data_IF_382058698825
#
_entry.id   IF_382058698825
#
_cell.length_a   1.000
_cell.length_b   1.000
_cell.length_c   1.000
_cell.angle_alpha   90.00
_cell.angle_beta   90.00
_cell.angle_gamma   90.00
#
_symmetry.space_group_name_H-M   'P 1'
#
loop_
_entity.id
_entity.type
_entity.pdbx_description
1 polymer ?
#
# COMPACT_ATOMS: atom_id res chain seq x y z
N UNK A 1 -14.27 -9.18 22.77
CA UNK A 1 -13.10 -9.61 22.09
C UNK A 1 -12.24 -8.28 22.25
N UNK A 2 -10.91 -8.24 22.65
CA UNK A 2 -10.19 -6.80 23.37
C UNK A 2 -9.79 -5.97 21.80
N UNK A 3 -10.23 -4.62 22.11
CA UNK A 3 -9.46 -3.76 20.89
C UNK A 3 -8.46 -3.99 20.22
N UNK A 4 -7.82 -4.85 20.91
CA UNK A 4 -6.59 -5.27 19.94
C UNK A 4 -6.88 -6.72 18.83
N UNK A 5 -7.75 -7.34 19.25
CA UNK A 5 -7.82 -8.43 18.66
C UNK A 5 -8.56 -7.80 17.06
N UNK A 6 -9.47 -7.00 17.35
CA UNK A 6 -10.58 -6.77 16.08
C UNK A 6 -9.46 -6.03 14.98
N UNK A 7 -8.19 -4.84 15.37
CA UNK A 7 -7.89 -4.97 14.73
C UNK A 7 -6.50 -5.71 13.28
N UNK A 8 -6.17 -6.90 14.58
CA UNK A 8 -5.08 -8.07 13.77
C UNK A 8 -6.18 -8.57 12.93
N UNK A 9 -7.67 -8.72 13.45
CA UNK A 9 -8.21 -9.14 12.25
C UNK A 9 -9.03 -9.17 10.89
N UNK A 10 -9.14 -7.47 11.56
CA UNK A 10 -9.39 -6.79 10.26
C UNK A 10 -8.15 -6.49 9.63
N UNK A 11 -7.05 -6.57 9.98
CA UNK A 11 -5.78 -6.03 9.04
C UNK A 11 -5.39 -7.55 8.12
N UNK A 12 -5.45 -8.75 8.83
CA UNK A 12 -5.00 -10.20 7.97
C UNK A 12 -6.47 -9.93 6.85
N UNK A 13 -7.55 -9.82 7.68
CA UNK A 13 -8.57 -9.76 6.09
C UNK A 13 -8.37 -8.97 4.85
N UNK A 14 -7.86 -7.71 5.22
CA UNK A 14 -7.53 -6.88 4.42
C UNK A 14 -6.69 -6.96 4.02
N UNK A 15 -5.03 -7.55 4.19
CA UNK A 15 -3.93 -8.93 3.55
C UNK A 15 -4.38 -9.39 2.26
N UNK A 16 -5.16 -10.67 2.90
CA UNK A 16 -5.95 -11.42 1.98
C UNK A 16 -6.57 -10.81 1.20
N UNK A 17 -7.41 -9.58 1.46
CA UNK A 17 -7.91 -8.91 0.16
C UNK A 17 -7.26 -8.18 -0.76
N UNK A 18 -6.11 -7.58 -0.45
CA UNK A 18 -5.29 -6.78 -1.08
C UNK A 18 -4.58 -7.95 -2.04
N UNK A 19 -4.24 -8.72 -1.31
CA UNK A 19 -3.85 -9.85 -2.54
C UNK A 19 -4.41 -10.31 -3.57
N UNK A 20 -5.41 -10.59 -2.73
CA UNK A 20 -7.04 -11.25 -4.14
C UNK A 20 -7.00 -10.49 -5.33
N UNK A 21 -7.21 -8.60 -4.89
CA UNK A 21 -7.01 -7.67 -5.78
C UNK A 21 -6.27 -7.49 -6.52
N UNK A 22 -4.79 -7.80 -6.32
CA UNK A 22 -3.58 -8.22 -6.72
C UNK A 22 -3.44 -8.92 -7.82
N UNK A 23 -4.06 -10.28 -7.91
CA UNK A 23 -4.24 -10.83 -9.03
C UNK A 23 -4.44 -10.28 -10.42
N UNK A 24 -5.31 -9.29 -10.31
CA UNK A 24 -6.24 -8.98 -11.40
C UNK A 24 -4.52 -7.93 -12.13
N UNK A 25 -4.27 -8.85 -13.48
CA UNK A 25 -2.98 -8.50 -14.03
C UNK A 25 -3.33 -6.73 -14.57
N UNK A 26 -2.76 -6.14 -14.26
CA UNK A 26 -1.80 -4.54 -14.84
C UNK A 26 -0.59 -4.41 -14.60
N UNK A 27 -0.19 -5.70 -15.12
CA UNK A 27 1.23 -5.51 -15.73
C UNK A 27 1.86 -5.49 -17.34
N UNK A 28 3.16 -4.66 -17.49
CA UNK A 28 3.77 -4.58 -18.94
C UNK A 28 4.83 -4.76 -18.37
N UNK A 29 5.71 -6.42 -18.87
CA UNK A 29 6.83 -6.79 -18.47
C UNK A 29 7.02 -7.15 -17.10
N UNK A 30 8.18 -7.33 -16.89
CA UNK A 30 8.39 -7.77 -15.50
C UNK A 30 8.71 -6.73 -14.34
N UNK A 31 8.87 -5.59 -14.85
CA UNK A 31 9.10 -4.62 -13.65
C UNK A 31 7.93 -2.84 -13.83
N UNK A 32 6.81 -3.23 -14.65
CA UNK A 32 5.25 -2.83 -14.70
C UNK A 32 4.36 -2.66 -14.13
N UNK A 33 4.12 -2.19 -13.00
CA UNK A 33 2.67 -3.00 -12.59
C UNK A 33 2.15 -1.70 -12.00
N UNK A 34 0.41 -1.69 -12.09
CA UNK A 34 -0.87 -0.84 -10.92
C UNK A 34 -0.68 -2.37 -10.48
N UNK A 35 -1.01 -1.77 -8.68
CA UNK A 35 -1.11 -2.85 -7.84
C UNK A 35 -2.55 -2.26 -7.51
N UNK A 36 -3.56 -3.27 -7.84
CA UNK A 36 -4.81 -3.32 -7.72
C UNK A 36 -5.47 -3.05 -6.01
N UNK A 37 -4.81 -3.95 -5.57
CA UNK A 37 -5.29 -4.08 -4.26
C UNK A 37 -4.49 -2.95 -3.03
N UNK A 38 -3.84 -2.54 -3.83
CA UNK A 38 -3.59 -0.92 -2.69
C UNK A 38 -4.21 -0.18 -2.19
N UNK A 39 -5.26 0.37 -2.73
CA UNK A 39 -6.52 1.34 -2.04
C UNK A 39 -7.04 0.59 -0.75
N UNK A 40 -7.01 -0.84 -1.00
CA UNK A 40 -7.48 -1.70 0.30
C UNK A 40 -6.91 -1.40 1.85
N UNK A 41 -5.65 -1.34 1.17
CA UNK A 41 -4.49 -1.61 2.08
C UNK A 41 -4.12 -0.29 2.71
N UNK A 42 -4.22 1.03 1.75
CA UNK A 42 -4.17 2.30 2.22
C UNK A 42 -5.20 3.10 2.96
N UNK A 43 -6.48 2.16 2.63
CA UNK A 43 -7.22 2.42 3.14
C UNK A 43 -7.55 1.95 4.70
N UNK A 44 -6.68 0.58 4.95
CA UNK A 44 -6.34 0.53 6.56
C UNK A 44 -5.59 1.08 7.21
N UNK A 45 -4.77 1.48 6.63
CA UNK A 45 -3.23 2.20 7.00
C UNK A 45 -4.00 3.49 8.00
N UNK A 46 -4.70 3.99 6.88
CA UNK A 46 -5.23 5.63 7.46
C UNK A 46 -6.65 5.55 8.52
N UNK A 47 -6.99 4.28 8.96
CA UNK A 47 -8.09 3.80 9.45
C UNK A 47 -7.21 3.01 10.93
N UNK A 48 -6.45 2.94 10.89
CA UNK A 48 -5.56 2.15 12.00
C UNK A 48 -4.73 2.25 12.33
N UNK A 49 -3.77 3.34 11.40
CA UNK A 49 -2.33 3.90 12.27
C UNK A 49 -0.96 3.31 11.57
N UNK A 50 -0.06 3.76 12.01
CA UNK A 50 1.25 3.04 11.41
C UNK A 50 1.66 1.93 11.82
N UNK A 51 1.57 1.24 12.57
CA UNK A 51 1.92 -0.06 13.20
C UNK A 51 1.12 -1.17 12.81
N UNK A 52 -0.46 -1.29 12.92
CA UNK A 52 -1.24 -1.90 12.16
C UNK A 52 -1.36 -1.88 10.66
N UNK A 53 -0.87 -0.69 10.24
CA UNK A 53 -0.73 -0.63 8.52
C UNK A 53 0.58 -0.96 8.10
N UNK A 54 1.37 -0.70 8.68
CA UNK A 54 2.91 -1.75 8.81
C UNK A 54 2.56 -3.25 8.97
N UNK A 55 2.21 -4.01 9.94
CA UNK A 55 2.07 -5.10 9.92
C UNK A 55 1.14 -5.81 8.84
N UNK A 56 -0.12 -5.57 8.78
CA UNK A 56 -1.01 -5.85 7.75
C UNK A 56 -0.02 -6.04 6.28
N UNK A 57 0.32 -4.61 5.70
CA UNK A 57 1.00 -4.62 4.60
C UNK A 57 2.18 -5.48 4.66
N UNK A 58 3.16 -5.67 5.55
CA UNK A 58 3.86 -6.77 5.63
C UNK A 58 3.82 -8.29 5.32
N UNK A 59 2.03 -8.51 5.94
CA UNK A 59 1.77 -9.63 5.90
C UNK A 59 0.80 -10.01 4.14
N UNK A 60 0.90 -8.61 3.46
CA UNK A 60 0.20 -8.85 2.21
C UNK A 60 1.42 -9.26 1.24
N UNK A 61 2.90 -8.51 1.51
CA UNK A 61 3.92 -8.94 0.78
C UNK A 61 4.11 -10.80 0.95
N UNK A 62 4.34 -10.85 2.43
CA UNK A 62 4.20 -12.47 2.77
C UNK A 62 2.92 -13.50 1.87
N UNK A 63 1.74 -12.75 1.91
CA UNK A 63 0.98 -13.93 1.19
C UNK A 63 1.30 -13.84 -0.59
N UNK A 64 1.51 -12.68 -0.88
CA UNK A 64 2.84 -13.05 -2.40
C UNK A 64 3.21 -13.99 -2.84
N UNK A 65 4.70 -14.37 -1.61
CA UNK A 65 5.22 -15.55 -1.59
C UNK A 65 4.42 -16.56 -1.09
N UNK A 66 3.70 -17.07 -0.27
CA UNK A 66 3.10 -18.10 -0.04
C UNK A 66 1.98 -18.70 -1.15
N UNK A 67 1.52 -17.68 -2.09
CA UNK A 67 0.05 -18.01 -2.76
C UNK A 67 1.08 -18.34 -4.29
N UNK A 68 2.52 -17.88 -4.33
CA UNK A 68 3.37 -18.41 -5.60
C UNK A 68 3.33 -17.12 -6.88
N UNK A 69 3.01 -16.23 -6.29
CA UNK A 69 2.73 -15.14 -7.08
C UNK A 69 3.97 -13.79 -7.14
N UNK A 70 4.57 -14.30 -6.23
CA UNK A 70 5.99 -13.20 -6.12
C UNK A 70 6.88 -14.02 -7.24
N UNK A 71 7.65 -13.39 -7.87
CA UNK A 71 8.79 -13.20 -8.75
C UNK A 71 10.15 -12.78 -7.52
N UNK A 72 10.94 -13.95 -7.98
CA UNK A 72 12.44 -13.98 -6.44
C UNK A 72 13.43 -14.71 -7.51
N UNK A 73 14.27 -13.82 -7.85
CA UNK A 73 15.39 -13.67 -8.55
C UNK A 73 16.51 -14.08 -7.52
N UNK A 74 16.54 -13.55 -6.08
CA UNK A 74 17.39 -14.21 -5.44
C UNK A 74 16.51 -14.36 -3.79
N UNK A 75 16.78 -14.61 -2.65
CA UNK A 75 16.02 -14.68 -1.23
C UNK A 75 16.30 -12.79 -0.60
N UNK A 76 17.33 -12.16 -0.75
CA UNK A 76 17.99 -10.63 -0.96
C UNK A 76 16.80 -10.34 -1.48
N UNK A 77 16.68 -10.05 -3.09
CA UNK A 77 15.41 -9.48 -3.27
C UNK A 77 14.43 -9.50 -3.24
N UNK A 78 14.02 -10.49 -2.78
CA UNK A 78 12.50 -10.87 -2.16
C UNK A 78 12.55 -10.61 -1.15
N UNK A 79 13.08 -10.53 0.14
CA UNK A 79 13.42 -9.76 1.25
C UNK A 79 13.15 -8.41 1.14
N UNK A 80 13.52 -7.46 0.35
CA UNK A 80 13.50 -6.62 0.10
C UNK A 80 12.59 -5.90 -0.47
N UNK A 81 11.65 -6.77 -1.77
CA UNK A 81 10.19 -5.97 -2.36
C UNK A 81 9.45 -6.72 -1.79
N UNK A 82 9.65 -7.86 -0.76
CA UNK A 82 7.65 -8.35 -0.44
C UNK A 82 7.90 -8.23 1.14
N UNK A 83 8.80 -8.15 1.77
CA UNK A 83 8.52 -7.70 3.22
C UNK A 83 8.85 -6.47 3.68
N UNK A 84 9.91 -5.60 3.15
CA UNK A 84 10.27 -3.97 3.53
C UNK A 84 9.50 -3.72 2.78
N UNK A 85 9.37 -3.62 1.19
CA UNK A 85 8.65 -2.57 0.27
C UNK A 85 7.25 -2.86 0.79
N UNK A 86 6.71 -3.55 0.62
CA UNK A 86 5.41 -3.69 1.15
C UNK A 86 5.02 -3.25 2.46
N UNK A 87 5.55 -3.58 3.78
CA UNK A 87 5.76 -3.28 5.01
C UNK A 87 5.55 -1.62 4.77
N UNK A 88 6.48 -0.76 4.13
CA UNK A 88 6.59 0.89 4.26
C UNK A 88 4.90 0.81 3.32
N UNK A 89 4.41 0.24 3.02
CA UNK A 89 2.77 0.92 2.17
C UNK A 89 2.42 1.20 4.00
N UNK A 90 2.89 1.10 4.98
CA UNK A 90 2.06 1.33 6.04
C UNK A 90 2.72 3.13 6.68
N UNK A 91 3.54 3.57 6.03
CA UNK A 91 3.27 4.78 6.19
C UNK A 91 2.57 5.66 6.16
N UNK A 92 1.74 5.18 5.36
CA UNK A 92 0.32 5.85 5.04
C UNK A 92 -0.42 5.97 6.22
N UNK A 93 0.01 5.45 7.55
CA UNK A 93 -0.76 5.49 8.86
C UNK A 93 -0.62 6.56 9.55
N UNK A 94 0.38 6.95 9.05
CA UNK A 94 1.29 8.52 9.97
C UNK A 94 -0.06 9.25 9.90
N UNK A 95 -0.82 9.32 8.33
CA UNK A 95 -1.78 10.27 8.75
C UNK A 95 -3.26 10.20 9.12
N UNK A 96 -3.74 8.73 9.89
CA UNK A 96 -4.41 8.38 10.26
C UNK A 96 -5.19 9.31 11.38
N UNK A 97 -4.34 10.46 12.61
CA UNK A 97 -4.85 11.09 13.17
C UNK A 97 -5.35 12.29 12.36
N UNK A 98 -5.00 12.58 11.13
CA UNK A 98 -5.39 14.24 10.60
C UNK A 98 -6.80 13.68 9.77
N UNK A 99 -7.04 12.42 9.44
CA UNK A 99 -7.93 11.67 8.56
C UNK A 99 -9.08 12.09 9.02
N UNK A 100 -9.13 10.95 10.76
CA UNK A 100 -9.72 11.11 11.74
C UNK A 100 -10.70 12.24 12.06
N UNK A 101 -9.50 13.23 12.35
CA UNK A 101 -9.68 15.02 12.79
C UNK A 101 -10.69 15.52 11.68
N UNK A 102 -10.02 15.40 10.28
CA UNK A 102 -11.03 15.84 9.17
C UNK A 102 -12.23 15.44 8.94
N UNK A 103 -12.72 14.37 9.81
CA UNK A 103 -13.94 13.93 9.57
C UNK A 103 -14.67 14.21 10.98
N UNK A 104 -14.45 14.45 11.79
CA UNK A 104 -14.69 14.81 12.99
C UNK A 104 -14.93 16.43 13.08
N UNK A 105 -14.86 17.30 12.80
CA UNK A 105 -14.74 18.43 12.36
C UNK A 105 -15.71 18.77 10.67
N UNK A 106 -16.02 17.44 10.31
CA UNK A 106 -16.91 17.58 9.51
C UNK A 106 -15.95 18.02 7.75
N UNK A 107 -14.87 18.41 7.90
CA UNK A 107 -13.99 18.96 7.02
C UNK A 107 -13.68 18.35 5.44
N UNK A 108 -14.65 18.46 4.77
CA UNK A 108 -14.58 17.10 3.54
C UNK A 108 -13.03 17.76 2.77
N UNK A 109 -12.86 18.89 2.60
CA UNK A 109 -11.64 19.47 1.67
C UNK A 109 -10.32 18.47 2.55
N UNK A 110 -9.52 18.71 4.06
CA UNK A 110 -9.07 18.44 4.69
C UNK A 110 -9.13 17.19 4.85
N UNK A 111 -10.24 16.69 4.49
CA UNK A 111 -10.14 14.78 4.86
C UNK A 111 -9.42 14.38 3.37
N UNK A 112 -10.29 14.20 2.37
CA UNK A 112 -9.53 14.20 1.08
C UNK A 112 -8.12 14.94 0.79
N UNK A 113 -8.03 15.72 1.42
CA UNK A 113 -5.85 16.68 1.18
C UNK A 113 -5.33 15.73 1.99
N UNK A 114 -5.72 14.73 3.16
CA UNK A 114 -5.08 13.99 4.15
C UNK A 114 -5.06 12.69 3.71
N UNK A 115 -5.93 12.19 2.88
CA UNK A 115 -5.87 11.16 2.41
C UNK A 115 -5.12 10.74 1.15
N UNK A 116 -5.55 12.13 -0.05
CA UNK A 116 -3.87 12.00 -1.05
C UNK A 116 -2.66 12.41 -0.12
N UNK A 117 -2.59 13.14 0.33
CA UNK A 117 -1.02 12.58 1.28
C UNK A 117 -0.22 11.66 1.47
N UNK A 118 -1.45 11.07 2.43
CA UNK A 118 -1.27 9.72 3.09
C UNK A 118 -0.80 8.67 1.89
N UNK A 119 -1.66 8.37 0.86
CA UNK A 119 -1.63 7.60 -0.20
C UNK A 119 -0.39 7.98 -1.19
N UNK A 120 0.38 9.08 -1.18
CA UNK A 120 1.57 9.27 -1.80
C UNK A 120 2.58 9.00 -1.13
N UNK A 121 2.28 9.11 0.58
CA UNK A 121 3.54 9.04 1.21
C UNK A 121 3.86 7.38 2.05
N UNK A 122 2.66 6.38 1.64
CA UNK A 122 2.89 5.24 1.53
C UNK A 122 3.21 4.30 0.20
N UNK A 123 2.81 5.47 -0.93
CA UNK A 123 3.02 4.83 -2.07
C UNK A 123 4.93 5.04 -2.32
N UNK A 124 5.08 6.19 -2.45
CA UNK A 124 6.42 6.35 -2.14
C UNK A 124 7.18 5.54 -1.36
N UNK A 125 7.43 5.12 0.30
CA UNK A 125 8.17 4.44 1.08
C UNK A 125 7.82 3.28 0.22
N UNK A 126 7.14 2.46 -0.27
CA UNK A 126 6.57 0.86 -1.14
C UNK A 126 7.91 1.31 -2.19
N UNK A 127 7.56 2.18 -3.36
CA UNK A 127 8.54 2.29 -4.46
C UNK A 127 9.86 2.72 -4.21
N UNK A 128 9.95 3.15 -3.41
CA UNK A 128 11.37 3.83 -3.22
C UNK A 128 12.34 2.28 -2.55
N UNK A 129 11.86 1.44 -2.03
CA UNK A 129 12.30 -0.14 -1.65
C UNK A 129 12.30 -0.74 -2.94
N UNK A 130 11.42 -0.72 -4.03
CA UNK A 130 11.49 -1.48 -5.42
C UNK A 130 12.10 -0.84 -6.15
N UNK A 131 12.35 0.64 -5.87
CA UNK A 131 13.39 1.21 -6.82
C UNK A 131 15.33 0.87 -6.72
N UNK A 132 15.09 0.87 -5.55
CA UNK A 132 16.35 0.67 -4.58
C UNK A 132 16.68 -1.07 -5.42
N UNK A 133 15.25 -2.13 -4.95
CA UNK A 133 15.66 -3.69 -5.59
C UNK A 133 16.01 -3.33 -7.03
N UNK A 134 15.53 -2.83 -7.72
CA UNK A 134 15.45 -2.73 -8.78
C UNK A 134 16.67 -2.48 -9.63
N UNK A 135 17.60 -1.45 -8.98
CA UNK A 135 18.50 -1.12 -9.54
C UNK A 135 19.79 -2.14 -9.32
N UNK A 136 19.61 -2.73 -8.43
CA UNK A 136 20.65 -3.89 -7.98
C UNK A 136 20.28 -5.75 -8.16
N UNK A 137 18.60 -5.59 -8.51
CA UNK A 137 18.64 -7.16 -9.13
C UNK A 137 17.89 -7.29 -10.62
N UNK A 138 17.12 -6.18 -11.18
CA UNK A 138 16.68 -5.73 -12.20
C UNK A 138 17.28 -5.48 -13.29
N UNK A 139 18.47 -4.61 -13.24
CA UNK A 139 19.82 -4.02 -13.84
C UNK A 139 19.59 -4.75 -15.76
N UNK A 140 19.77 -5.67 -15.52
CA UNK A 140 20.01 -6.78 -16.72
C UNK A 140 18.67 -6.81 -17.39
N UNK A 141 17.68 -6.14 -17.45
CA UNK A 141 16.40 -6.21 -18.26
C UNK A 141 16.13 -4.91 -18.91
N UNK A 142 17.12 -3.89 -18.44
CA UNK A 142 17.53 -3.11 -19.36
C UNK A 142 17.69 -2.39 -20.34
N UNK A 143 16.49 -1.67 -21.50
CA UNK A 143 17.27 -1.86 -22.67
C UNK A 143 18.16 -0.95 -23.08
N UNK A 144 18.88 -1.61 -24.45
CA UNK A 144 20.18 -1.06 -24.92
C UNK A 144 20.50 0.12 -24.76
N UNK A 145 21.35 0.72 -24.16
CA UNK A 145 22.13 1.98 -24.07
C UNK A 145 21.52 2.46 -22.45
N UNK A 146 20.48 1.90 -21.82
CA UNK A 146 19.93 2.17 -20.46
C UNK A 146 20.58 1.93 -19.40
N UNK A 147 20.72 2.63 -18.59
CA UNK A 147 21.74 2.10 -17.30
C UNK A 147 20.66 1.70 -16.42
N UNK A 148 21.20 0.89 -15.29
CA UNK A 148 20.28 0.06 -14.56
C UNK A 148 19.73 1.04 -13.50
N UNK A 149 20.12 2.57 -12.92
CA UNK A 149 19.46 3.11 -12.24
C UNK A 149 18.20 4.06 -13.80
N UNK A 150 18.52 4.12 -14.53
CA UNK A 150 17.69 5.27 -15.34
C UNK A 150 16.43 4.10 -15.31
N UNK A 151 16.66 2.84 -15.96
CA UNK A 151 16.09 1.71 -15.99
C UNK A 151 15.06 1.60 -14.86
N UNK A 152 15.24 1.33 -13.57
CA UNK A 152 14.69 1.50 -12.44
C UNK A 152 13.79 2.49 -11.51
N UNK A 153 14.39 3.83 -11.99
CA UNK A 153 13.44 4.99 -11.73
C UNK A 153 12.62 5.14 -12.77
N UNK A 154 12.78 5.06 -13.61
CA UNK A 154 11.83 5.05 -14.43
C UNK A 154 10.37 3.79 -14.54
N UNK A 155 10.39 2.75 -14.50
CA UNK A 155 9.82 1.60 -13.99
C UNK A 155 9.27 1.77 -13.03
N UNK A 156 9.51 2.00 -11.71
CA UNK A 156 9.40 1.99 -10.41
C UNK A 156 8.58 3.28 -9.88
N UNK A 157 9.46 4.26 -11.13
CA UNK A 157 8.27 5.59 -10.83
C UNK A 157 7.72 5.53 -11.81
N UNK A 158 7.17 5.14 -12.78
CA UNK A 158 5.73 5.37 -13.49
C UNK A 158 4.98 4.18 -12.66
N UNK A 159 5.22 2.79 -12.06
CA UNK A 159 4.49 1.99 -11.24
C UNK A 159 4.13 3.05 -10.33
N UNK A 160 4.83 3.45 -9.85
CA UNK A 160 3.97 4.61 -8.15
C UNK A 160 2.99 5.68 -8.96
N UNK A 161 3.54 6.30 -9.80
CA UNK A 161 2.26 7.38 -10.51
C UNK A 161 1.33 6.52 -10.37
N UNK A 162 1.44 5.52 -11.24
CA UNK A 162 -0.18 4.74 -12.03
C UNK A 162 -0.89 4.03 -10.81
N UNK A 163 0.08 3.55 -9.56
CA UNK A 163 -1.24 2.79 -8.63
C UNK A 163 -1.29 4.02 -7.72
N UNK A 164 -0.54 5.07 -7.42
CA UNK A 164 -0.73 6.24 -6.68
C UNK A 164 -1.98 6.46 -6.99
N UNK A 165 -2.23 7.25 -8.44
CA UNK A 165 -3.04 7.80 -8.99
C UNK A 165 -4.33 7.50 -8.76
N UNK A 166 -4.52 5.91 -9.00
CA UNK A 166 -5.23 4.91 -9.17
C UNK A 166 -5.77 4.97 -7.78
N UNK A 167 -5.16 5.03 -6.73
CA UNK A 167 -5.26 4.43 -5.22
C UNK A 167 -5.77 5.89 -4.68
N UNK A 168 -5.48 7.51 -5.11
CA UNK A 168 -6.45 8.51 -5.10
C UNK A 168 -7.75 8.74 -5.19
N UNK A 169 -7.92 7.99 -6.28
CA UNK A 169 -8.88 8.06 -7.28
C UNK A 169 -10.00 7.24 -6.63
N UNK A 170 -9.56 6.63 -6.40
CA UNK A 170 -10.77 5.32 -5.61
C UNK A 170 -10.98 6.05 -4.06
N UNK A 171 -9.87 6.02 -3.16
CA UNK A 171 -9.90 6.84 -2.17
C UNK A 171 -10.61 8.11 -1.77
N UNK A 172 -10.13 8.89 -2.85
CA UNK A 172 -10.96 10.09 -2.82
C UNK A 172 -12.73 9.81 -3.00
N UNK A 173 -13.23 8.75 -3.67
CA UNK A 173 -14.45 8.48 -3.90
C UNK A 173 -14.91 8.04 -2.95
N UNK A 174 -14.29 7.11 -2.45
CA UNK A 174 -14.74 6.78 -0.67
C UNK A 174 -15.04 7.43 -0.14
N UNK A 175 -13.93 8.82 0.46
CA UNK A 175 -13.66 10.01 1.42
C UNK A 175 -14.88 10.62 1.07
N UNK A 176 -15.55 11.20 -0.27
CA UNK A 176 -16.37 11.29 -0.42
C UNK A 176 -18.20 10.95 -0.03
N UNK A 177 -17.81 9.74 -0.14
CA UNK A 177 -19.61 8.91 -0.40
C UNK A 177 -19.83 8.38 1.23
N UNK A 178 -18.29 7.59 1.57
CA UNK A 178 -18.30 7.26 2.63
C UNK A 178 -16.96 7.13 3.72
N UNK A 179 -17.57 8.03 4.22
CA UNK A 179 -15.84 8.65 5.16
C UNK A 179 -15.61 7.97 6.38
N UNK A 180 -16.89 7.34 6.74
CA UNK A 180 -16.80 6.07 7.69
C UNK A 180 -16.12 4.84 7.88
N UNK A 181 -15.62 4.67 6.63
CA UNK A 181 -14.65 3.90 6.63
C UNK A 181 -13.25 4.14 7.05
N UNK A 182 -12.88 5.28 6.82
CA UNK A 182 -11.14 5.59 7.69
C UNK A 182 -11.43 5.78 9.03
N UNK A 183 -12.66 5.33 9.73
CA UNK A 183 -12.88 5.16 11.48
C UNK A 183 -13.23 4.04 11.88
N UNK A 184 -12.27 3.75 12.84
CA UNK A 184 -12.86 2.35 13.25
C UNK A 184 -14.46 2.72 14.32
N UNK A 185 -15.28 1.39 14.00
CA UNK A 185 -16.14 1.20 14.29
C UNK A 185 -16.14 1.19 16.21
N UNK A 186 -16.78 2.00 16.87
CA UNK A 186 -16.38 1.61 18.54
C UNK A 186 -16.84 -0.01 18.63
N UNK A 187 -16.56 -0.24 19.44
CA UNK A 187 -16.57 -1.50 20.29
C UNK A 187 -18.26 -0.93 21.29
N UNK A 188 -19.37 -1.77 20.61
CA UNK A 188 -20.38 -1.54 21.80
C UNK A 188 -19.93 -2.39 22.84
N UNK A 189 -19.65 -1.79 23.73
CA UNK A 189 -19.44 -2.40 25.35
C UNK A 189 -21.11 -2.69 25.45
N UNK A 190 -21.07 -4.18 25.54
CA UNK A 190 -22.21 -5.02 25.82
C UNK A 190 -22.26 -4.45 27.46
N UNK A 191 -23.35 -4.12 28.41
CA UNK A 191 -23.06 -4.01 29.49
C UNK A 191 -23.05 -5.29 30.21
#
# INVERSE_FOLDING_TARGET
MSKNLNIWIEGTIIAALATVLSLIPFNIGPSFSVTVGAPVMILYCLRRGLVPGFLASFLWGVLHILIGTAYILTPLQGFIEYFIAFGFTGLAGLFTSKVQQAIADQNQKALVWQVILGTIVGTVGRYFWHTIAGYYFWGSYAPEGWSAWLYSIVMNGVSALATGAFTIMVLAVIAKTNPQLFVPKKSVRGY
#
